data_IF_276359726353
#
_entry.id   IF_276359726353
#
_cell.length_a   1.000
_cell.length_b   1.000
_cell.length_c   1.000
_cell.angle_alpha   90.00
_cell.angle_beta   90.00
_cell.angle_gamma   90.00
#
_symmetry.space_group_name_H-M   'P 1'
#
loop_
_entity.id
_entity.type
_entity.pdbx_description
1 polymer ?
#
# COMPACT_ATOMS: atom_id res chain seq x y z
N UNK A 1 -6.97 10.31 4.58
CA UNK A 1 -6.75 8.88 3.81
C UNK A 1 -7.45 9.18 2.07
N UNK A 2 -6.54 8.68 0.99
CA UNK A 2 -6.75 8.65 0.03
C UNK A 2 -7.77 7.73 -0.42
N UNK A 3 -8.85 8.03 -1.17
CA UNK A 3 -9.75 7.18 -1.52
C UNK A 3 -9.63 7.00 -2.87
N UNK A 4 -9.35 5.59 -3.35
CA UNK A 4 -8.61 4.84 -4.56
C UNK A 4 -9.99 4.82 -5.25
N UNK A 5 -9.67 4.47 -6.71
CA UNK A 5 -10.93 4.28 -7.96
C UNK A 5 -11.30 2.89 -7.48
N UNK A 6 -12.57 2.37 -7.88
CA UNK A 6 -12.63 0.61 -8.12
C UNK A 6 -11.60 -0.16 -8.16
N UNK A 7 -10.81 0.24 -9.71
CA UNK A 7 -9.81 -0.12 -9.90
C UNK A 7 -8.04 0.42 -9.13
N UNK A 8 -7.96 -0.38 -8.66
CA UNK A 8 -5.97 0.32 -8.43
C UNK A 8 -5.24 -0.77 -9.27
N UNK A 9 -3.89 -0.24 -10.40
CA UNK A 9 -2.74 -0.87 -10.57
C UNK A 9 -1.39 -0.53 -9.85
N UNK A 10 -0.87 -1.66 -9.22
CA UNK A 10 0.32 -1.20 -9.02
C UNK A 10 1.54 -1.37 -10.04
N UNK A 11 2.43 -0.21 -10.13
CA UNK A 11 3.57 -0.30 -11.38
C UNK A 11 4.86 0.23 -10.50
N UNK A 12 5.66 -0.68 -10.78
CA UNK A 12 7.35 -0.79 -10.60
C UNK A 12 7.81 0.39 -11.68
N UNK A 13 8.53 1.16 -10.93
CA UNK A 13 9.85 2.28 -11.55
C UNK A 13 10.74 2.20 -10.82
N UNK A 14 11.78 1.38 -10.81
CA UNK A 14 12.69 1.11 -10.21
C UNK A 14 13.94 2.49 -10.02
N UNK A 15 13.82 2.75 -11.47
CA UNK A 15 14.76 4.47 -11.13
C UNK A 15 14.12 5.31 -11.28
N UNK A 16 12.69 5.59 -11.15
CA UNK A 16 11.83 7.35 -11.00
C UNK A 16 12.10 7.70 -12.06
N UNK A 17 12.28 6.95 -13.55
CA UNK A 17 11.93 7.65 -14.59
C UNK A 17 10.96 7.61 -15.89
N UNK A 18 10.02 6.29 -15.28
CA UNK A 18 8.63 5.95 -16.03
C UNK A 18 7.32 6.48 -15.48
N UNK A 19 7.30 7.48 -14.63
CA UNK A 19 6.44 7.97 -13.74
C UNK A 19 5.12 8.71 -15.02
N UNK A 20 6.16 9.77 -15.76
CA UNK A 20 5.68 10.33 -16.63
C UNK A 20 4.73 8.98 -17.75
N UNK A 21 5.26 8.14 -18.18
CA UNK A 21 4.91 7.40 -19.46
C UNK A 21 3.79 6.19 -18.52
N UNK A 22 4.18 5.90 -17.36
CA UNK A 22 2.87 5.30 -16.65
C UNK A 22 1.83 5.77 -16.81
N UNK A 23 1.69 7.03 -15.91
CA UNK A 23 0.73 8.11 -16.18
C UNK A 23 0.18 7.97 -17.21
N UNK A 24 0.84 8.34 -18.54
CA UNK A 24 -0.08 8.51 -19.75
C UNK A 24 -1.04 6.93 -19.94
N UNK A 25 -0.42 6.32 -19.94
CA UNK A 25 -1.44 5.22 -19.98
C UNK A 25 -2.17 4.75 -19.18
N UNK A 26 -2.88 5.33 -17.84
CA UNK A 26 -3.59 5.60 -17.06
C UNK A 26 -4.52 6.39 -17.78
N UNK A 27 -3.85 7.94 -18.37
CA UNK A 27 -4.88 8.42 -19.24
C UNK A 27 -5.58 8.00 -20.57
N UNK A 28 -5.36 7.33 -20.66
CA UNK A 28 -5.59 6.53 -22.29
C UNK A 28 -6.68 5.53 -21.73
N UNK A 29 -6.76 5.19 -20.55
CA UNK A 29 -7.28 4.43 -19.84
C UNK A 29 -9.22 4.48 -19.62
N UNK A 30 -8.74 6.24 -19.16
CA UNK A 30 -9.71 6.63 -18.63
C UNK A 30 -10.45 7.38 -19.72
N UNK A 31 -9.72 7.63 -20.44
CA UNK A 31 -10.22 8.23 -21.87
C UNK A 31 -10.89 7.09 -22.60
N UNK A 32 -11.06 5.99 -22.13
CA UNK A 32 -11.89 4.45 -22.52
C UNK A 32 -12.93 4.23 -21.42
N UNK A 33 -13.27 4.75 -20.81
CA UNK A 33 -14.48 5.00 -19.68
C UNK A 33 -13.60 4.20 -18.54
N UNK A 34 -12.51 4.08 -18.47
CA UNK A 34 -12.21 3.13 -17.29
C UNK A 34 -11.41 3.98 -16.31
N UNK A 35 -11.46 3.89 -14.95
CA UNK A 35 -10.90 5.10 -13.92
C UNK A 35 -10.12 3.95 -13.07
N UNK A 36 -8.93 3.93 -13.18
CA UNK A 36 -7.73 3.24 -12.41
C UNK A 36 -7.45 4.24 -11.51
N UNK A 37 -6.78 3.83 -10.39
CA UNK A 37 -5.79 4.74 -9.51
C UNK A 37 -3.99 4.26 -9.98
N UNK A 38 -3.26 4.61 -10.32
CA UNK A 38 -1.92 4.72 -9.94
C UNK A 38 -1.22 4.11 -8.65
N UNK A 39 -0.51 2.67 -8.33
CA UNK A 39 0.26 2.70 -7.09
C UNK A 39 1.37 2.38 -7.57
N UNK A 40 2.32 3.16 -7.53
CA UNK A 40 3.68 3.24 -7.59
C UNK A 40 4.55 2.05 -6.59
N UNK A 41 4.82 1.63 -6.91
CA UNK A 41 5.47 0.33 -5.98
C UNK A 41 7.27 0.10 -5.61
N UNK A 42 7.87 0.08 -4.99
CA UNK A 42 9.00 0.19 -4.30
C UNK A 42 9.55 -0.82 -3.42
N UNK A 43 10.46 -1.87 -3.58
CA UNK A 43 10.67 -2.61 -2.42
C UNK A 43 11.89 -1.70 -1.44
N UNK A 44 11.77 -2.65 -0.20
CA UNK A 44 13.46 -1.61 0.50
C UNK A 44 14.35 -2.33 -0.51
N UNK A 45 14.15 -3.72 -0.82
CA UNK A 45 15.17 -4.58 -1.77
C UNK A 45 16.32 -3.23 -3.07
N UNK A 46 14.62 -3.11 -3.09
CA UNK A 46 15.01 -2.11 -4.61
C UNK A 46 15.87 -0.49 -4.60
N UNK A 47 15.37 -0.08 -2.90
CA UNK A 47 15.79 1.14 -2.86
C UNK A 47 17.61 0.60 -2.15
N UNK A 48 17.91 0.03 -1.70
CA UNK A 48 19.01 -0.38 -1.17
C UNK A 48 20.09 -0.39 -2.23
N UNK A 49 19.61 -1.60 -3.65
CA UNK A 49 20.39 -1.60 -4.65
C UNK A 49 20.48 -0.42 -5.48
N UNK A 50 19.90 0.31 -5.91
CA UNK A 50 20.06 1.58 -6.52
C UNK A 50 20.30 3.06 -5.38
N UNK A 51 20.75 2.85 -4.45
CA UNK A 51 21.07 3.62 -3.41
C UNK A 51 19.69 5.04 -3.34
N UNK A 52 18.46 4.39 -2.96
CA UNK A 52 17.53 5.64 -2.72
C UNK A 52 16.71 5.47 -1.54
N UNK A 53 15.92 6.30 -1.41
CA UNK A 53 14.79 5.86 0.03
C UNK A 53 13.31 5.88 -0.41
N UNK A 54 12.92 5.91 0.04
CA UNK A 54 11.18 6.25 0.06
C UNK A 54 10.60 7.29 -0.28
N UNK A 55 11.27 8.48 0.44
CA UNK A 55 11.47 9.85 -0.24
C UNK A 55 11.65 9.92 -1.61
N UNK A 56 12.93 9.40 -1.99
CA UNK A 56 12.88 9.87 -3.84
C UNK A 56 11.88 9.38 -4.44
N UNK A 57 11.53 8.23 -3.86
CA UNK A 57 10.07 7.50 -5.13
C UNK A 57 8.96 8.29 -4.67
N UNK A 58 8.39 9.18 -3.34
CA UNK A 58 7.41 10.04 -3.45
C UNK A 58 7.80 11.49 -4.21
N UNK A 59 9.25 11.80 -4.21
CA UNK A 59 9.58 13.18 -5.26
C UNK A 59 8.94 12.59 -6.46
N UNK A 60 9.55 11.57 -6.83
CA UNK A 60 9.81 11.13 -8.22
C UNK A 60 8.13 11.32 -8.87
N UNK A 61 7.23 10.30 -8.00
CA UNK A 61 5.76 10.14 -8.15
C UNK A 61 5.29 11.51 -7.91
N UNK A 62 5.09 12.42 -7.33
CA UNK A 62 4.64 13.97 -7.22
C UNK A 62 5.10 14.61 -8.63
N UNK A 63 6.65 14.62 -8.97
CA UNK A 63 6.82 15.17 -10.19
C UNK A 63 6.58 14.65 -11.20
N UNK A 64 5.88 13.38 -11.49
CA UNK A 64 5.38 13.03 -12.54
C UNK A 64 3.82 13.36 -12.93
N UNK A 65 3.35 13.40 -11.72
CA UNK A 65 1.76 13.86 -11.37
C UNK A 65 1.90 15.41 -11.98
N UNK A 66 3.08 15.84 -11.27
CA UNK A 66 2.81 17.55 -11.24
C UNK A 66 3.20 17.73 -13.02
N UNK A 67 4.09 17.21 -13.63
CA UNK A 67 4.30 16.71 -14.90
C UNK A 67 3.30 17.28 -15.81
N UNK A 68 2.75 16.02 -15.65
CA UNK A 68 1.34 15.88 -16.87
C UNK A 68 0.42 16.77 -16.31
N UNK A 69 0.44 17.38 -15.12
CA UNK A 69 -0.96 18.18 -14.76
C UNK A 69 -2.44 17.54 -14.27
N UNK A 70 -1.89 15.49 -13.81
CA UNK A 70 -2.71 14.57 -13.45
C UNK A 70 -3.61 15.54 -12.34
N UNK A 71 -5.07 15.18 -12.21
CA UNK A 71 -5.68 15.13 -11.19
C UNK A 71 -6.19 14.00 -10.19
N UNK A 72 -6.25 12.90 -11.04
CA UNK A 72 -6.31 11.03 -10.40
C UNK A 72 -5.93 10.99 -8.82
N UNK A 73 -6.04 10.04 -8.14
CA UNK A 73 -6.15 9.60 -7.31
C UNK A 73 -4.85 8.57 -7.58
N UNK A 74 -3.58 9.07 -6.92
CA UNK A 74 -2.19 8.27 -6.86
C UNK A 74 -2.05 7.76 -5.55
N UNK A 75 -1.09 6.53 -5.37
CA UNK A 75 -0.22 6.16 -4.45
C UNK A 75 0.89 5.90 -4.11
N UNK A 76 1.99 5.66 -3.14
CA UNK A 76 3.38 5.22 -3.15
C UNK A 76 2.96 4.24 -2.28
N UNK A 77 3.17 3.06 -2.65
CA UNK A 77 3.62 1.94 -1.63
C UNK A 77 5.06 1.53 -1.46
N UNK A 78 4.28 1.01 -0.21
CA UNK A 78 6.08 0.45 0.62
C UNK A 78 5.73 -0.94 0.29
N UNK A 79 6.89 -1.37 -0.97
CA UNK A 79 6.47 -2.97 -1.24
C UNK A 79 7.52 -3.86 -0.49
N UNK A 80 6.73 -4.93 -0.04
CA UNK A 80 7.26 -6.31 0.59
C UNK A 80 8.04 -5.34 1.58
N UNK A 81 7.44 -4.82 2.38
CA UNK A 81 7.58 -4.29 4.01
C UNK A 81 7.11 -5.39 5.39
N UNK A 82 8.20 -4.72 6.05
CA UNK A 82 8.16 -5.97 7.40
C UNK A 82 7.92 -4.87 8.60
N UNK A 83 7.64 -5.29 9.89
CA UNK A 83 7.64 -4.26 11.17
C UNK A 83 9.41 -4.05 10.91
N UNK A 84 10.23 -4.42 10.61
CA UNK A 84 11.55 -4.08 11.36
C UNK A 84 12.29 -3.30 9.99
N UNK A 85 11.41 -2.49 9.41
CA UNK A 85 12.05 -1.95 8.23
C UNK A 85 10.42 -0.58 7.72
N UNK A 86 9.41 -0.34 8.39
CA UNK A 86 8.26 0.17 8.00
C UNK A 86 8.42 1.78 7.96
N UNK A 87 8.85 1.64 9.29
CA UNK A 87 9.19 3.18 9.72
C UNK A 87 9.44 4.22 9.13
N UNK A 88 10.72 3.70 8.48
CA UNK A 88 11.43 4.69 7.39
C UNK A 88 10.39 5.28 6.13
N UNK A 89 9.21 4.31 5.67
CA UNK A 89 8.20 4.30 4.55
C UNK A 89 6.70 5.21 4.84
N UNK A 90 6.80 5.22 6.50
CA UNK A 90 5.17 5.67 6.83
C UNK A 90 5.23 7.18 6.53
N UNK A 91 6.30 8.04 6.46
CA UNK A 91 6.21 9.64 6.06
C UNK A 91 6.36 9.76 4.92
N UNK A 92 6.45 8.89 3.80
CA UNK A 92 6.62 8.82 2.33
C UNK A 92 5.13 8.24 1.76
N UNK A 93 5.02 7.19 2.23
CA UNK A 93 3.58 6.39 1.71
C UNK A 93 2.61 5.99 2.24
N UNK A 94 1.81 6.12 0.76
CA UNK A 94 -0.10 5.87 1.45
C UNK A 94 -0.59 4.66 1.41
N UNK A 95 0.58 3.62 1.08
CA UNK A 95 -0.16 2.19 0.36
C UNK A 95 0.79 1.20 1.27
N UNK A 96 0.36 0.02 1.78
CA UNK A 96 1.73 -0.61 2.18
C UNK A 96 1.46 -1.97 2.03
N UNK A 97 2.35 -2.61 0.82
CA UNK A 97 2.46 -4.16 0.71
C UNK A 97 2.95 -4.92 1.88
N UNK A 98 2.30 -5.52 2.93
CA UNK A 98 2.62 -6.52 4.08
C UNK A 98 3.44 -7.84 3.33
N UNK A 99 4.87 -7.87 3.36
CA UNK A 99 5.82 -9.29 3.26
C UNK A 99 5.17 -10.37 4.37
N UNK A 100 4.32 -11.01 4.19
CA UNK A 100 4.29 -12.28 5.08
C UNK A 100 4.72 -13.67 4.58
N UNK A 101 5.69 -13.72 3.56
CA UNK A 101 6.17 -14.98 3.21
C UNK A 101 6.95 -15.66 4.38
N UNK A 102 7.26 -15.10 5.08
CA UNK A 102 8.42 -15.66 6.11
C UNK A 102 7.43 -16.70 7.28
N UNK A 103 5.86 -16.21 7.31
CA UNK A 103 4.98 -16.63 8.29
C UNK A 103 4.05 -17.50 7.55
N UNK A 104 3.85 -17.63 6.34
CA UNK A 104 3.10 -18.62 6.03
C UNK A 104 3.18 -20.26 5.79
N UNK A 105 2.18 -20.61 6.39
CA UNK A 105 2.04 -21.58 6.88
C UNK A 105 3.08 -22.48 7.87
N UNK A 106 3.75 -21.73 8.51
CA UNK A 106 4.28 -21.45 9.99
C UNK A 106 3.44 -21.31 11.36
N UNK A 107 3.13 -22.34 11.94
CA UNK A 107 2.30 -22.00 13.10
C UNK A 107 2.86 -21.66 14.23
N UNK A 108 1.78 -20.13 14.99
CA UNK A 108 2.11 -19.86 15.97
C UNK A 108 2.41 -20.44 17.23
N UNK A 109 3.21 -20.12 17.99
CA UNK A 109 3.11 -20.76 19.41
C UNK A 109 1.79 -20.26 19.80
N UNK A 110 0.96 -21.29 21.05
CA UNK A 110 0.29 -20.76 21.66
C UNK A 110 0.22 -19.41 22.53
N UNK A 111 1.43 -19.72 22.61
CA UNK A 111 1.77 -18.36 23.97
C UNK A 111 2.12 -17.24 23.25
N UNK A 112 2.66 -17.39 21.87
CA UNK A 112 2.59 -15.62 21.29
C UNK A 112 0.95 -15.41 20.44
N UNK A 113 0.68 -16.37 19.87
CA UNK A 113 -0.87 -16.06 19.50
C UNK A 113 -1.82 -15.66 21.05
N UNK A 114 -1.58 -15.77 22.06
CA UNK A 114 -2.14 -15.04 23.11
C UNK A 114 -1.22 -13.95 23.27
N UNK A 115 -0.38 -13.77 23.62
CA UNK A 115 0.61 -12.34 23.69
C UNK A 115 -0.26 -11.51 22.41
N UNK A 116 -0.02 -11.38 21.36
CA UNK A 116 -0.41 -10.75 20.35
C UNK A 116 -1.83 -10.39 20.16
N UNK A 117 -2.87 -11.42 20.47
CA UNK A 117 -4.04 -11.03 21.45
C UNK A 117 -4.46 -9.92 22.52
N UNK A 118 -3.47 -9.91 23.31
CA UNK A 118 -3.56 -9.62 24.32
C UNK A 118 -3.31 -7.24 24.01
N UNK A 119 -2.31 -7.65 23.34
CA UNK A 119 -1.60 -6.27 22.99
C UNK A 119 -2.37 -5.85 21.95
N UNK A 120 -2.74 -6.41 20.94
CA UNK A 120 -3.58 -6.24 19.68
C UNK A 120 -5.32 -5.79 20.17
N UNK A 121 -6.24 -6.94 20.86
CA UNK A 121 -7.30 -6.84 20.96
C UNK A 121 -7.99 -6.09 21.95
N UNK A 122 -7.32 -4.57 22.62
CA UNK A 122 -7.93 -3.76 23.29
C UNK A 122 -7.88 -2.53 22.41
N UNK A 123 -8.09 -3.04 20.89
CA UNK A 123 -8.62 -2.23 20.16
C UNK A 123 -10.61 -1.74 20.34
N UNK A 124 -10.85 -1.09 21.57
CA UNK A 124 -11.91 -1.30 22.48
C UNK A 124 -12.84 -2.53 22.05
N UNK A 125 -13.60 -2.81 23.57
CA UNK A 125 -13.99 -4.09 23.87
C UNK A 125 -15.35 -3.65 23.42
N UNK A 126 -15.79 -2.55 22.37
CA UNK A 126 -16.82 -2.44 21.18
C UNK A 126 -16.69 -2.05 19.46
N UNK A 127 -15.56 -2.14 19.48
CA UNK A 127 -15.23 -1.77 17.97
C UNK A 127 -15.54 -3.15 17.28
N UNK A 128 -16.48 -4.01 16.94
CA UNK A 128 -16.85 -4.54 15.46
C UNK A 128 -16.38 -3.12 14.59
N UNK A 129 -15.31 -3.51 13.84
CA UNK A 129 -14.82 -2.57 12.59
C UNK A 129 -15.95 -3.37 11.25
N UNK A 130 -17.08 -2.98 10.82
CA UNK A 130 -17.90 -2.99 9.39
C UNK A 130 -16.43 -3.34 8.67
N UNK A 131 -16.54 -4.39 8.06
CA UNK A 131 -15.17 -4.42 6.72
C UNK A 131 -16.30 -4.50 5.68
N UNK A 132 -16.32 -3.39 4.66
CA UNK A 132 -17.32 -3.48 3.38
C UNK A 132 -16.90 -4.30 2.36
N UNK A 133 -17.35 -5.12 1.62
CA UNK A 133 -16.95 -6.49 0.59
C UNK A 133 -17.73 -6.28 -0.24
N UNK A 134 -17.36 -5.47 -1.56
CA UNK A 134 -18.91 -6.04 -2.41
C UNK A 134 -20.19 -5.30 -2.13
N UNK A 135 -20.66 -4.51 -1.31
CA UNK A 135 -21.66 -3.59 -0.26
C UNK A 135 -22.11 -4.63 0.78
N UNK A 136 -21.93 -5.53 0.67
CA UNK A 136 -21.73 -6.31 2.41
C UNK A 136 -21.11 -6.02 3.08
N UNK A 137 -21.62 -5.65 4.32
CA UNK A 137 -20.96 -5.43 5.69
C UNK A 137 -20.69 -7.02 6.06
N UNK A 138 -19.89 -6.73 6.62
CA UNK A 138 -18.81 -8.14 7.27
C UNK A 138 -18.75 -7.79 8.78
N UNK A 139 -19.62 -8.09 9.47
CA UNK A 139 -19.08 -7.39 11.51
C UNK A 139 -17.62 -8.72 11.45
N UNK A 140 -16.66 -8.57 11.85
CA UNK A 140 -15.83 -9.16 12.21
C UNK A 140 -15.59 -8.87 13.86
N UNK A 141 -16.21 -9.53 13.87
CA UNK A 141 -16.59 -9.87 16.06
C UNK A 141 -15.40 -10.81 16.73
N UNK A 142 -14.52 -9.86 17.29
CA UNK A 142 -13.59 -10.33 18.33
C UNK A 142 -14.12 -11.85 18.81
N UNK A 143 -14.34 -13.16 17.93
CA UNK A 143 -14.44 -14.58 18.31
C UNK A 143 -13.51 -14.96 19.82
N UNK A 144 -14.76 -15.43 20.48
CA UNK A 144 -14.53 -15.60 22.09
C UNK A 144 -13.36 -16.80 21.94
#
# INVERSE_FOLDING_TARGET
MKVLNRYSVGTGDRFGRQGEAQLHAFELLAARGVEASIVWNKSNREHLLIGTGPEDQRAASDAAVKARADKGVYCVDADHIHLSNVDKFIPWCDFFTIDVADYIGKPASAERAKAFVAARLPLGKDKSAPVRIDGATIEVSAAK
#
